data_IF_045067034900
#
_entry.id   IF_045067034900
#
_cell.length_a   1.000
_cell.length_b   1.000
_cell.length_c   1.000
_cell.angle_alpha   90.00
_cell.angle_beta   90.00
_cell.angle_gamma   90.00
#
_symmetry.space_group_name_H-M   'P 1'
#
loop_
_entity.id
_entity.type
_entity.pdbx_description
1 polymer ?
#
# COMPACT_ATOMS: atom_id res chain seq x y z
N UNK A 1 13.92 -0.52 7.04
CA UNK A 1 12.34 0.27 6.79
C UNK A 1 12.04 1.68 7.17
N UNK A 2 11.52 1.47 8.65
CA UNK A 2 11.09 2.51 9.23
C UNK A 2 11.85 3.74 9.68
N UNK A 3 13.19 3.33 9.88
CA UNK A 3 14.09 4.03 10.02
C UNK A 3 15.05 4.56 8.98
N UNK A 4 14.65 3.89 7.99
CA UNK A 4 15.61 4.68 6.45
C UNK A 4 14.72 5.58 6.14
N UNK A 5 12.92 6.05 6.48
CA UNK A 5 11.91 6.63 5.85
C UNK A 5 11.49 7.66 6.62
N UNK A 6 11.74 7.10 7.79
CA UNK A 6 11.31 8.64 8.78
C UNK A 6 12.19 9.74 8.42
N UNK A 7 11.53 10.85 8.70
CA UNK A 7 12.24 12.54 9.04
C UNK A 7 11.47 12.34 10.60
N UNK A 8 12.39 13.52 11.52
CA UNK A 8 11.88 14.08 12.49
C UNK A 8 10.67 14.77 12.15
N UNK A 9 9.29 14.61 13.05
CA UNK A 9 8.07 15.21 12.85
C UNK A 9 7.31 14.59 12.27
N UNK A 10 8.03 13.64 11.67
CA UNK A 10 6.93 12.94 10.90
C UNK A 10 6.18 11.84 11.64
N UNK A 11 4.45 11.33 11.02
CA UNK A 11 3.96 10.62 11.75
C UNK A 11 3.83 9.49 11.38
N UNK A 12 3.44 8.45 11.62
CA UNK A 12 3.09 6.92 11.43
C UNK A 12 1.50 6.05 11.76
N UNK A 13 0.82 5.19 11.07
CA UNK A 13 0.05 4.26 11.60
C UNK A 13 0.91 2.81 10.81
N UNK A 14 0.52 2.10 11.57
CA UNK A 14 0.41 0.45 10.96
C UNK A 14 -0.80 0.06 10.66
N UNK A 15 -1.11 -0.44 9.60
CA UNK A 15 -1.90 -1.10 8.71
C UNK A 15 -1.98 -2.20 8.74
N UNK A 16 -2.45 -3.14 9.08
CA UNK A 16 -2.33 -4.75 9.00
C UNK A 16 -3.35 -5.55 8.30
N UNK A 17 -3.14 -6.63 7.46
CA UNK A 17 -4.01 -7.46 6.71
C UNK A 17 -3.75 -8.37 6.92
N UNK A 18 -4.63 -9.45 7.44
CA UNK A 18 -4.40 -10.96 7.45
C UNK A 18 -5.51 -12.11 6.38
N UNK A 19 -4.28 -12.18 4.95
CA UNK A 19 -5.12 -13.24 4.50
C UNK A 19 -5.38 -14.81 4.83
N UNK A 20 -4.14 -14.71 5.81
CA UNK A 20 -4.39 -16.09 6.58
C UNK A 20 -4.80 -15.91 7.75
N UNK A 21 -6.09 -16.11 7.81
CA UNK A 21 -6.76 -16.90 9.73
C UNK A 21 -5.98 -17.43 10.19
N UNK A 22 -5.43 -18.45 10.21
CA UNK A 22 -4.63 -18.99 11.33
C UNK A 22 -3.74 -18.70 12.03
N UNK A 23 -3.09 -17.56 11.83
CA UNK A 23 -1.78 -16.58 11.98
C UNK A 23 -2.07 -16.41 13.82
N UNK A 24 -1.46 -16.26 14.56
CA UNK A 24 -1.54 -16.36 16.13
C UNK A 24 -1.79 -15.00 15.94
N UNK A 25 -1.60 -14.06 16.32
CA UNK A 25 -2.00 -12.50 16.08
C UNK A 25 -3.24 -12.23 15.36
N UNK A 26 -3.96 -11.19 15.90
CA UNK A 26 -5.28 -10.51 14.98
C UNK A 26 -4.54 -9.59 14.50
N UNK A 27 -5.44 -8.54 13.69
CA UNK A 27 -5.03 -7.53 13.27
C UNK A 27 -4.97 -6.27 14.20
N UNK A 28 -5.41 -5.98 14.97
CA UNK A 28 -5.27 -5.10 15.93
C UNK A 28 -4.08 -5.57 17.03
N UNK A 29 -4.02 -6.97 17.32
CA UNK A 29 -2.74 -7.21 18.32
C UNK A 29 -1.20 -7.43 17.00
N UNK A 30 -1.16 -7.32 16.18
CA UNK A 30 -0.41 -6.83 15.25
C UNK A 30 -0.10 -5.41 15.02
N UNK A 31 -1.08 -4.90 14.65
CA UNK A 31 -1.03 -2.83 14.93
C UNK A 31 -0.39 -2.58 16.24
N UNK A 32 -0.92 -3.28 17.24
CA UNK A 32 0.13 -3.32 18.62
C UNK A 32 1.25 -3.26 18.99
N UNK A 33 1.75 -4.49 18.36
CA UNK A 33 3.07 -5.39 18.40
C UNK A 33 3.95 -4.66 17.40
N UNK A 34 3.53 -4.46 16.27
CA UNK A 34 4.36 -3.49 15.17
C UNK A 34 4.99 -2.28 15.94
N UNK A 35 3.60 -1.08 16.16
CA UNK A 35 3.91 -0.17 16.96
C UNK A 35 4.52 -0.14 18.13
N UNK A 36 4.62 -0.85 18.57
CA UNK A 36 5.88 -1.08 19.90
C UNK A 36 7.01 -1.06 19.43
N UNK A 37 7.54 -2.08 18.32
CA UNK A 37 8.66 -2.02 17.48
C UNK A 37 9.16 -1.21 17.21
N UNK A 38 8.21 -0.40 16.32
CA UNK A 38 8.38 1.27 15.74
C UNK A 38 8.94 2.35 17.01
N UNK A 39 8.31 2.50 17.66
CA UNK A 39 7.96 2.96 18.99
C UNK A 39 10.04 2.77 19.93
N UNK A 40 10.16 1.62 19.83
CA UNK A 40 11.51 1.32 20.42
C UNK A 40 12.68 1.43 19.45
N UNK A 41 12.39 1.51 18.33
CA UNK A 41 13.24 1.94 16.58
C UNK A 41 13.49 2.98 16.92
N UNK A 42 11.94 4.31 17.09
CA UNK A 42 12.32 5.28 16.74
C UNK A 42 11.95 6.30 17.88
N UNK A 43 12.75 6.47 19.02
CA UNK A 43 12.44 7.25 20.55
C UNK A 43 11.69 8.88 19.59
N UNK A 44 10.18 9.03 19.87
CA UNK A 44 9.87 10.61 19.60
C UNK A 44 9.04 10.72 18.88
N UNK A 45 9.05 9.17 17.75
CA UNK A 45 8.05 8.90 16.83
C UNK A 45 6.62 9.07 17.02
N UNK A 46 5.79 9.79 16.41
CA UNK A 46 4.34 9.67 16.79
C UNK A 46 3.04 8.82 15.99
N UNK A 47 2.31 8.41 16.59
CA UNK A 47 1.40 7.45 16.34
C UNK A 47 0.24 8.28 15.56
N UNK A 48 -0.51 8.76 14.34
CA UNK A 48 -1.50 9.17 14.10
C UNK A 48 -1.98 8.25 13.04
N UNK A 49 -3.87 8.48 13.59
CA UNK A 49 -4.76 7.31 12.39
C UNK A 49 -5.27 7.88 11.14
N UNK A 50 -5.56 9.18 11.02
CA UNK A 50 -6.25 9.71 10.15
C UNK A 50 -4.86 10.24 9.41
N UNK A 51 -4.88 10.36 8.02
CA UNK A 51 -3.62 11.48 7.33
C UNK A 51 -2.10 11.26 7.82
N UNK A 52 -1.81 9.86 8.29
CA UNK A 52 -0.41 9.49 8.61
C UNK A 52 0.36 10.00 7.64
N UNK A 53 1.84 10.82 8.10
CA UNK A 53 2.75 10.64 6.92
C UNK A 53 3.55 9.62 6.24
N UNK A 54 3.71 8.36 7.01
CA UNK A 54 4.00 7.00 6.87
C UNK A 54 2.70 6.23 7.22
N UNK A 55 2.36 5.61 6.12
CA UNK A 55 1.87 4.27 6.76
C UNK A 55 2.04 3.01 6.25
N UNK A 56 2.66 2.22 7.27
CA UNK A 56 3.71 0.74 7.00
C UNK A 56 2.32 -0.02 6.57
N UNK A 57 1.74 -0.69 5.50
CA UNK A 57 0.79 -2.08 5.14
C UNK A 57 1.94 -2.67 5.65
N UNK A 58 1.20 -4.26 6.38
CA UNK A 58 2.09 -5.13 7.08
C UNK A 58 0.42 -6.35 6.16
N UNK A 59 0.93 -7.11 5.62
CA UNK A 59 0.03 -8.64 4.69
C UNK A 59 0.58 -9.51 5.06
N UNK A 60 -0.03 -10.07 6.01
CA UNK A 60 0.24 -11.94 6.33
C UNK A 60 -0.34 -12.43 5.42
N UNK A 61 0.52 -13.56 5.00
CA UNK A 61 0.04 -14.51 4.23
C UNK A 61 0.27 -15.99 4.60
N UNK A 62 0.18 -16.81 4.14
CA UNK A 62 -0.13 -18.65 4.19
C UNK A 62 1.74 -18.66 4.00
N UNK A 63 2.51 -18.20 2.93
CA UNK A 63 3.91 -18.35 2.66
C UNK A 63 4.78 -17.63 3.34
N UNK A 64 4.19 -16.62 3.83
CA UNK A 64 5.26 -14.82 4.16
C UNK A 64 4.28 -13.55 4.97
N UNK A 65 5.04 -12.64 5.67
CA UNK A 65 4.83 -11.31 5.70
C UNK A 65 5.62 -10.00 4.77
N UNK A 66 4.25 -9.50 4.15
CA UNK A 66 4.79 -8.23 3.15
C UNK A 66 4.65 -7.52 3.93
N UNK A 67 6.15 -6.06 4.11
CA UNK A 67 6.24 -4.98 4.44
C UNK A 67 5.83 -4.07 3.33
N UNK A 68 5.20 -2.81 3.30
CA UNK A 68 5.12 -2.02 2.35
C UNK A 68 4.74 -0.25 2.66
N UNK A 69 5.47 0.49 2.44
CA UNK A 69 5.14 1.78 2.89
C UNK A 69 4.25 3.10 1.75
N UNK A 70 4.67 2.60 0.35
CA UNK A 70 4.40 3.12 -0.54
C UNK A 70 3.27 2.57 -0.95
N UNK A 71 2.43 3.26 -2.20
CA UNK A 71 1.09 2.96 -3.02
C UNK A 71 1.77 3.19 -4.11
N UNK A 72 1.82 2.82 -5.03
CA UNK A 72 1.98 3.53 -6.32
C UNK A 72 0.65 3.17 -7.18
N UNK A 73 0.11 4.34 -7.65
CA UNK A 73 -1.13 4.13 -8.38
C UNK A 73 -0.80 3.70 -9.78
N UNK A 74 -1.21 2.36 -10.57
CA UNK A 74 -0.88 1.90 -12.16
C UNK A 74 -2.25 2.69 -12.67
N UNK A 75 -2.08 2.15 -13.90
CA UNK A 75 -3.13 2.95 -15.14
C UNK A 75 -4.53 2.56 -14.80
N UNK A 76 -4.93 1.49 -13.67
CA UNK A 76 -6.24 1.04 -13.61
C UNK A 76 -6.69 0.62 -15.07
N UNK A 77 -8.14 0.69 -15.03
CA UNK A 77 -8.75 -0.44 -16.43
C UNK A 77 -8.36 -2.06 -15.90
N UNK A 78 -8.85 -2.24 -17.42
CA UNK A 78 -8.91 -3.83 -17.76
C UNK A 78 -7.54 -4.28 -18.67
N UNK A 79 -6.29 -5.52 -18.27
CA UNK A 79 -5.75 -5.65 -18.84
C UNK A 79 -5.84 -5.92 -20.80
N UNK A 80 -5.26 -5.16 -20.90
CA UNK A 80 -5.51 -5.35 -22.84
C UNK A 80 -5.55 -6.62 -23.62
N UNK A 81 -6.40 -6.92 -23.97
CA UNK A 81 -7.49 -8.01 -24.77
C UNK A 81 -8.00 -8.95 -23.60
N UNK A 82 -8.35 -8.60 -22.81
CA UNK A 82 -9.22 -8.90 -22.20
C UNK A 82 -10.94 -9.17 -22.61
N UNK A 83 -10.87 -7.88 -23.07
CA UNK A 83 -12.43 -7.70 -23.77
C UNK A 83 -12.40 -7.73 -25.02
N UNK A 84 -11.32 -8.53 -25.71
CA UNK A 84 -11.38 -8.80 -27.54
C UNK A 84 -11.12 -7.99 -28.07
N UNK A 85 -11.29 -7.95 -29.48
CA UNK A 85 -10.63 -6.97 -30.39
C UNK A 85 -11.74 -6.11 -30.92
N UNK A 86 -10.86 -4.46 -31.41
CA UNK A 86 -11.74 -3.90 -32.17
C UNK A 86 -10.99 -3.16 -32.86
N UNK A 87 -11.91 -2.35 -33.66
CA UNK A 87 -10.95 -1.36 -34.88
C UNK A 87 -11.29 -0.24 -34.41
N UNK A 88 -10.40 0.56 -34.60
CA UNK A 88 -10.07 2.27 -34.64
C UNK A 88 -10.06 2.98 -35.30
N UNK A 89 -10.61 3.56 -36.28
CA UNK A 89 -10.74 5.02 -37.40
C UNK A 89 -9.23 5.99 -36.93
N UNK A 90 -8.27 5.41 -36.87
CA UNK A 90 -7.53 6.67 -37.40
C UNK A 90 -7.38 8.05 -38.54
N UNK A 91 -7.30 9.16 -37.89
CA UNK A 91 -7.23 10.52 -37.92
C UNK A 91 -6.29 11.30 -37.48
N UNK A 92 -5.71 12.25 -39.03
CA UNK A 92 -4.78 13.51 -38.20
C UNK A 92 -5.27 14.48 -37.23
N UNK A 93 -6.54 14.07 -36.71
CA UNK A 93 -7.34 14.54 -35.82
C UNK A 93 -6.60 13.94 -34.14
N UNK A 94 -6.83 15.35 -33.32
CA UNK A 94 -6.47 14.76 -31.53
C UNK A 94 -7.48 13.64 -31.31
N UNK A 95 -8.99 13.54 -31.90
CA UNK A 95 -9.87 12.35 -31.12
C UNK A 95 -9.78 11.38 -30.53
N UNK A 96 -9.20 10.69 -32.45
CA UNK A 96 -9.07 9.22 -32.51
C UNK A 96 -8.13 8.97 -31.86
N UNK A 97 -6.68 8.92 -31.75
CA UNK A 97 -5.81 8.79 -30.47
C UNK A 97 -6.03 8.43 -29.10
N UNK A 98 -7.23 9.53 -28.90
CA UNK A 98 -7.58 9.02 -27.42
C UNK A 98 -8.73 8.23 -27.18
N UNK A 99 -9.60 8.14 -28.18
CA UNK A 99 -10.59 7.20 -28.32
C UNK A 99 -10.49 5.50 -27.58
N UNK A 100 -8.80 5.44 -28.38
CA UNK A 100 -8.17 4.04 -28.53
C UNK A 100 -7.25 4.00 -27.75
#
# INVERSE_FOLDING_TARGET
IMQDIYKEGMTFKISSKRSDHTFELDSRELNQTLGGAVFEAIPNVQAQMKSPDINLQVEIREEAAYLSYETVRGAGGLPVGTSGKGMLMLSGGIDSPVAG
#
